data_IF_850355057502
#
_entry.id   IF_850355057502
#
_cell.length_a   1.000
_cell.length_b   1.000
_cell.length_c   1.000
_cell.angle_alpha   90.00
_cell.angle_beta   90.00
_cell.angle_gamma   90.00
#
_symmetry.space_group_name_H-M   'P 1'
#
loop_
_entity.id
_entity.type
_entity.pdbx_description
1 polymer ?
#
# COMPACT_ATOMS: atom_id res chain seq x y z
N UNK A 1 -4.33 16.38 -55.33
CA UNK A 1 -3.15 15.78 -54.28
C UNK A 1 -4.15 14.90 -53.66
N UNK A 2 -3.74 13.78 -53.21
CA UNK A 2 -5.01 12.92 -52.89
C UNK A 2 -3.90 13.16 -51.41
N UNK A 3 -5.50 13.78 -50.39
CA UNK A 3 -5.50 13.70 -49.01
C UNK A 3 -5.66 12.53 -48.64
N UNK A 4 -4.50 12.40 -47.59
CA UNK A 4 -4.53 11.16 -46.74
C UNK A 4 -5.56 11.30 -45.35
N UNK A 5 -6.52 10.28 -45.32
CA UNK A 5 -7.14 10.78 -44.25
C UNK A 5 -6.23 10.42 -42.66
N UNK A 6 -6.28 11.48 -42.36
CA UNK A 6 -5.52 12.09 -40.81
C UNK A 6 -6.02 10.48 -40.22
N UNK A 7 -5.13 9.55 -39.81
CA UNK A 7 -5.17 8.48 -39.30
C UNK A 7 -4.84 8.64 -37.74
N UNK A 8 -6.58 9.46 -37.11
CA UNK A 8 -6.26 9.56 -35.48
C UNK A 8 -6.49 8.20 -35.03
N UNK A 9 -5.17 7.67 -34.42
CA UNK A 9 -5.23 6.34 -33.61
C UNK A 9 -5.90 6.39 -32.26
N UNK A 10 -7.47 6.32 -32.62
CA UNK A 10 -7.87 5.80 -31.65
C UNK A 10 -7.96 4.96 -30.79
N UNK A 11 -7.85 4.86 -29.24
CA UNK A 11 -7.24 4.01 -28.54
C UNK A 11 -8.84 4.16 -27.02
N UNK A 12 -9.32 3.00 -27.03
CA UNK A 12 -9.91 2.67 -25.72
C UNK A 12 -9.36 2.45 -24.60
N UNK A 13 -9.73 2.70 -23.32
CA UNK A 13 -9.32 2.12 -22.24
C UNK A 13 -10.45 2.27 -21.12
N UNK A 14 -10.57 1.47 -20.08
CA UNK A 14 -11.00 1.35 -18.70
C UNK A 14 -10.69 1.99 -18.18
N UNK A 15 -11.29 3.13 -17.45
CA UNK A 15 -10.81 4.06 -16.15
C UNK A 15 -11.48 3.95 -14.75
N UNK A 16 -11.05 3.06 -13.87
CA UNK A 16 -12.31 2.71 -12.81
C UNK A 16 -11.54 4.49 -11.55
N UNK A 17 -13.15 4.66 -11.54
CA UNK A 17 -13.15 5.79 -10.02
C UNK A 17 -12.48 5.50 -8.78
N UNK A 18 -12.58 6.60 -7.68
CA UNK A 18 -12.31 5.82 -6.35
C UNK A 18 -13.64 4.80 -5.72
N UNK A 19 -13.26 4.14 -4.97
CA UNK A 19 -14.16 3.34 -4.07
C UNK A 19 -14.93 4.28 -3.51
N UNK A 20 -16.53 3.90 -3.62
CA UNK A 20 -17.12 4.43 -2.04
C UNK A 20 -16.95 3.81 -0.83
N UNK A 21 -17.66 4.59 -0.04
CA UNK A 21 -17.67 3.96 1.62
C UNK A 21 -18.62 2.75 1.41
N UNK A 22 -17.85 1.91 2.42
CA UNK A 22 -18.36 0.33 2.24
C UNK A 22 -19.84 0.54 2.95
N UNK A 23 -20.76 0.09 2.74
CA UNK A 23 -22.15 -0.28 3.41
C UNK A 23 -22.21 -0.65 4.23
N UNK A 24 -21.09 -1.42 5.12
CA UNK A 24 -20.84 -1.73 7.03
C UNK A 24 -19.68 -1.42 6.84
N UNK A 25 -19.56 -1.06 8.55
CA UNK A 25 -18.29 -0.43 9.15
C UNK A 25 -17.36 -1.87 9.72
N UNK A 26 -18.29 -2.98 9.14
CA UNK A 26 -17.93 -3.94 10.05
C UNK A 26 -18.58 -5.26 9.82
N UNK A 27 -18.74 -6.74 10.05
CA UNK A 27 -19.10 -7.98 9.65
C UNK A 27 -19.16 -8.06 8.11
N UNK A 28 -18.24 -7.31 7.59
CA UNK A 28 -18.56 -7.79 6.39
C UNK A 28 -19.57 -6.37 5.61
N UNK A 29 -19.25 -6.18 4.57
CA UNK A 29 -19.90 -4.98 3.40
C UNK A 29 -19.45 -5.35 2.11
N UNK A 30 -19.86 -4.56 1.04
CA UNK A 30 -19.96 -4.14 -0.85
C UNK A 30 -19.70 -2.73 -0.41
N UNK A 31 -18.64 -2.43 -1.11
CA UNK A 31 -18.33 -0.82 -1.82
C UNK A 31 -17.96 -1.03 -3.45
N UNK A 32 -18.44 0.04 -3.71
CA UNK A 32 -18.82 0.06 -5.34
C UNK A 32 -17.54 1.24 -5.82
N UNK A 33 -17.53 1.10 -6.97
CA UNK A 33 -17.14 2.44 -8.04
C UNK A 33 -18.13 2.68 -9.13
N UNK A 34 -17.48 4.30 -9.70
CA UNK A 34 -17.62 3.70 -11.01
C UNK A 34 -16.90 3.50 -12.37
N UNK A 35 -16.87 2.87 -12.98
CA UNK A 35 -15.84 2.23 -13.92
C UNK A 35 -16.61 2.44 -15.55
N UNK A 36 -15.67 3.19 -16.16
CA UNK A 36 -16.40 3.79 -17.93
C UNK A 36 -15.12 3.64 -19.09
N UNK A 37 -15.81 3.59 -19.60
CA UNK A 37 -14.19 3.51 -21.43
C UNK A 37 -14.36 4.89 -21.53
N UNK A 38 -12.96 5.20 -21.91
CA UNK A 38 -12.69 6.15 -22.35
C UNK A 38 -11.84 5.76 -23.81
N UNK A 39 -11.94 7.03 -24.41
CA UNK A 39 -11.42 7.01 -25.92
C UNK A 39 -10.53 8.09 -25.44
N UNK A 40 -9.29 8.00 -26.46
CA UNK A 40 -8.28 8.85 -26.58
C UNK A 40 -7.59 8.75 -27.43
N UNK A 41 -7.36 9.66 -28.85
CA UNK A 41 -6.59 10.13 -29.79
C UNK A 41 -4.88 10.89 -29.22
N UNK A 42 -4.18 10.21 -29.97
CA UNK A 42 -2.89 11.07 -30.46
C UNK A 42 -3.29 12.71 -31.10
N UNK A 43 -4.04 13.57 -31.18
CA UNK A 43 -4.44 14.70 -31.09
C UNK A 43 -4.71 14.97 -29.54
N UNK A 44 -3.21 15.89 -29.51
CA UNK A 44 -3.23 16.43 -27.83
C UNK A 44 -4.55 17.91 -27.51
N UNK A 45 -5.09 18.12 -28.72
CA UNK A 45 -6.20 19.23 -28.10
C UNK A 45 -7.28 18.41 -27.84
N UNK A 46 -7.53 16.94 -28.28
CA UNK A 46 -8.88 15.93 -27.84
C UNK A 46 -8.60 15.48 -26.71
N UNK A 47 -9.90 15.59 -25.85
CA UNK A 47 -9.84 15.21 -24.14
C UNK A 47 -10.12 14.10 -24.48
N UNK A 48 -9.36 13.16 -23.46
CA UNK A 48 -10.36 11.48 -22.86
C UNK A 48 -11.94 12.11 -22.63
N UNK A 49 -12.56 10.94 -23.64
CA UNK A 49 -14.20 11.48 -23.64
C UNK A 49 -14.55 10.17 -23.23
N UNK A 50 -16.06 9.97 -22.47
CA UNK A 50 -16.93 8.51 -22.27
C UNK A 50 -17.00 7.96 -23.80
N UNK A 51 -17.13 6.42 -23.71
CA UNK A 51 -17.73 6.07 -24.94
C UNK A 51 -18.55 5.07 -24.45
N UNK A 52 -19.25 4.25 -25.42
CA UNK A 52 -20.02 2.83 -25.01
C UNK A 52 -18.53 1.79 -24.71
N UNK A 53 -19.80 0.88 -23.12
CA UNK A 53 -18.94 -0.22 -22.84
C UNK A 53 -17.79 -1.10 -23.63
N UNK A 54 -18.47 -1.24 -24.78
CA UNK A 54 -18.59 -1.76 -25.79
C UNK A 54 -17.10 -1.69 -26.95
N UNK A 55 -16.62 -0.74 -26.72
CA UNK A 55 -15.57 -0.26 -26.94
C UNK A 55 -14.10 -0.63 -26.65
N UNK A 56 -14.53 -1.09 -25.48
CA UNK A 56 -13.24 -1.54 -24.48
C UNK A 56 -13.54 -3.04 -24.20
N UNK A 57 -12.32 -4.05 -23.93
CA UNK A 57 -12.31 -5.14 -24.18
C UNK A 57 -12.71 -5.81 -22.55
N UNK A 58 -13.91 -6.53 -22.56
CA UNK A 58 -14.19 -7.13 -21.13
C UNK A 58 -13.69 -7.43 -20.50
N UNK A 59 -12.25 -8.18 -21.06
CA UNK A 59 -11.06 -8.98 -20.04
C UNK A 59 -10.36 -8.10 -19.22
N UNK A 60 -10.52 -7.12 -19.86
CA UNK A 60 -10.00 -5.25 -18.77
C UNK A 60 -10.54 -5.01 -18.07
N UNK A 61 -12.13 -5.39 -18.11
CA UNK A 61 -12.67 -4.49 -17.51
C UNK A 61 -12.45 -4.49 -15.72
N UNK A 62 -12.34 -3.59 -15.08
CA UNK A 62 -11.98 -3.43 -13.37
C UNK A 62 -13.41 -4.20 -12.74
N UNK A 63 -13.17 -4.50 -11.26
CA UNK A 63 -14.65 -4.84 -10.71
C UNK A 63 -15.36 -3.59 -10.39
N UNK A 64 -16.98 -3.54 -10.50
CA UNK A 64 -17.27 -2.60 -10.03
C UNK A 64 -17.90 -1.90 -8.57
N UNK A 65 -17.56 -3.90 -8.00
CA UNK A 65 -18.11 -3.73 -6.60
C UNK A 65 -17.08 -4.69 -6.22
N UNK A 66 -16.96 -4.95 -4.59
CA UNK A 66 -15.54 -6.11 -3.88
C UNK A 66 -16.36 -5.64 -2.50
N UNK A 67 -16.29 -6.73 -1.97
CA UNK A 67 -16.27 -6.71 -0.32
C UNK A 67 -15.60 -6.02 0.83
N UNK A 68 -15.76 -5.43 1.82
CA UNK A 68 -15.15 -4.83 2.65
C UNK A 68 -15.44 -4.84 3.73
N UNK A 69 -14.44 -4.46 4.93
CA UNK A 69 -15.27 -4.29 6.18
C UNK A 69 -14.73 -5.67 7.09
N UNK A 70 -14.19 -6.41 6.78
CA UNK A 70 -14.65 -8.14 7.00
C UNK A 70 -14.25 -8.32 8.37
N UNK A 71 -13.75 -7.31 9.42
CA UNK A 71 -13.48 -7.67 10.51
C UNK A 71 -14.75 -7.55 11.23
N UNK A 72 -14.77 -8.57 12.77
CA UNK A 72 -16.23 -8.44 13.24
C UNK A 72 -16.02 -7.01 13.77
N UNK A 73 -17.52 -6.78 14.29
CA UNK A 73 -18.11 -5.79 15.14
C UNK A 73 -17.95 -5.80 16.79
N UNK A 74 -17.32 -6.91 17.36
CA UNK A 74 -16.70 -7.27 18.44
C UNK A 74 -15.28 -7.08 18.67
N UNK A 75 -14.63 -7.36 17.28
CA UNK A 75 -13.45 -7.40 17.72
C UNK A 75 -12.47 -6.01 17.72
N UNK A 76 -13.14 -4.95 17.54
CA UNK A 76 -13.04 -3.84 18.10
C UNK A 76 -12.53 -3.81 19.62
N UNK A 77 -12.92 -4.33 20.36
CA UNK A 77 -12.23 -4.52 21.84
C UNK A 77 -11.17 -5.48 21.54
N UNK A 78 -10.89 -5.89 20.78
CA UNK A 78 -9.66 -6.76 20.55
C UNK A 78 -8.48 -6.94 19.66
N UNK A 79 -8.73 -5.40 19.02
CA UNK A 79 -7.34 -4.81 18.27
C UNK A 79 -6.92 -4.28 19.25
N UNK A 80 -6.84 -3.86 20.25
CA UNK A 80 -5.65 -3.50 21.56
C UNK A 80 -4.80 -4.80 21.65
N UNK A 81 -3.78 -5.10 21.04
CA UNK A 81 -2.72 -6.24 21.11
C UNK A 81 -2.77 -7.29 20.21
N UNK A 82 -2.21 -7.74 18.79
CA UNK A 82 -2.00 -8.49 18.39
C UNK A 82 -0.05 -8.76 17.50
N UNK A 83 -0.40 -7.08 17.31
CA UNK A 83 1.17 -6.85 16.47
C UNK A 83 2.09 -6.31 17.99
N UNK A 84 2.84 -6.63 18.12
CA UNK A 84 3.97 -6.30 19.23
C UNK A 84 5.19 -6.90 18.23
N UNK A 85 6.04 -6.02 17.60
CA UNK A 85 7.12 -7.44 17.42
C UNK A 85 8.22 -7.17 18.50
N UNK A 86 8.58 -8.21 18.76
CA UNK A 86 9.40 -8.75 19.58
C UNK A 86 10.79 -7.88 20.01
N UNK A 87 10.43 -6.41 20.90
CA UNK A 87 11.26 -5.69 20.74
C UNK A 87 12.28 -6.48 21.99
N UNK A 88 13.08 -7.31 21.82
CA UNK A 88 13.59 -8.02 23.13
C UNK A 88 13.92 -7.15 24.61
N UNK A 89 13.38 -7.52 25.19
CA UNK A 89 12.49 -7.34 26.83
C UNK A 89 14.38 -6.23 26.96
N UNK A 90 13.89 -4.94 27.35
CA UNK A 90 14.92 -4.03 27.57
C UNK A 90 15.58 -4.23 28.62
N UNK A 91 15.88 -4.99 30.03
CA UNK A 91 17.03 -5.83 30.33
C UNK A 91 17.74 -6.68 30.00
N UNK A 92 17.20 -7.43 28.70
CA UNK A 92 17.93 -7.61 27.85
C UNK A 92 19.25 -6.89 27.06
N UNK A 93 19.09 -5.52 26.33
CA UNK A 93 19.75 -4.78 26.47
C UNK A 93 20.63 -4.29 27.77
N UNK A 94 19.91 -3.82 28.28
CA UNK A 94 21.13 -3.35 29.52
C UNK A 94 21.73 -4.35 29.77
N UNK A 95 21.35 -5.41 29.89
CA UNK A 95 22.33 -6.89 30.32
C UNK A 95 23.74 -7.04 29.36
N UNK A 96 23.33 -7.05 27.66
CA UNK A 96 24.80 -6.78 26.77
C UNK A 96 25.08 -5.34 27.29
N UNK A 97 24.74 -4.54 27.82
CA UNK A 97 25.27 -2.98 27.55
C UNK A 97 26.39 -3.30 28.99
N UNK A 98 25.77 -3.74 29.86
CA UNK A 98 26.31 -3.88 31.02
C UNK A 98 27.80 -4.94 31.36
N UNK A 99 27.21 -6.22 30.67
CA UNK A 99 28.85 -6.82 30.29
C UNK A 99 29.36 -6.74 29.51
N UNK A 100 29.54 -5.77 28.21
CA UNK A 100 29.76 -4.78 27.38
C UNK A 100 30.88 -3.58 28.22
N UNK A 101 30.38 -3.32 29.01
CA UNK A 101 31.12 -2.37 29.71
C UNK A 101 31.98 -2.77 30.72
N UNK A 102 31.87 -3.93 31.80
CA UNK A 102 32.40 -4.54 32.09
C UNK A 102 33.81 -5.32 31.77
N UNK A 103 33.52 -6.06 30.28
CA UNK A 103 34.59 -6.53 29.84
C UNK A 103 35.68 -5.15 28.99
N UNK A 104 35.30 -3.91 28.74
CA UNK A 104 36.04 -3.11 27.99
C UNK A 104 36.62 -2.20 29.38
N UNK A 105 35.47 -2.35 30.81
CA UNK A 105 36.68 -1.42 31.84
C UNK A 105 37.43 -2.54 32.41
N UNK A 106 37.28 -3.81 32.59
CA UNK A 106 38.24 -4.62 33.16
C UNK A 106 39.62 -4.56 32.01
N UNK A 107 38.99 -4.61 31.27
CA UNK A 107 40.76 -4.83 30.08
C UNK A 107 41.42 -3.45 30.08
N UNK A 108 40.79 -2.21 30.47
CA UNK A 108 41.28 -0.63 30.17
C UNK A 108 42.04 -0.36 31.67
N UNK A 109 41.37 -1.15 32.78
CA UNK A 109 42.26 -1.29 34.66
C UNK A 109 42.98 -2.02 34.34
N UNK A 110 43.17 -3.08 33.86
CA UNK A 110 44.05 -3.80 33.95
C UNK A 110 45.20 -3.67 33.26
N UNK A 111 44.76 -2.82 31.61
CA UNK A 111 46.17 -2.00 30.80
C UNK A 111 46.75 -1.09 31.53
N UNK A 112 45.62 -0.14 32.51
CA UNK A 112 46.29 0.72 32.82
C UNK A 112 47.69 0.51 34.27
N UNK A 113 47.05 -0.22 35.13
CA UNK A 113 47.90 -0.87 35.66
C UNK A 113 49.18 -1.43 35.72
N UNK A 114 48.99 -2.51 34.29
CA UNK A 114 50.30 -2.76 33.79
C UNK A 114 50.91 -1.57 33.15
N UNK A 115 50.59 -0.82 32.38
CA UNK A 115 51.42 0.75 32.07
C UNK A 115 52.16 1.64 32.62
N UNK A 116 51.64 1.74 34.63
CA UNK A 116 51.84 2.08 35.40
C UNK A 116 53.07 1.19 36.88
N UNK A 117 53.56 0.30 35.56
CA UNK A 117 54.54 -0.49 36.70
C UNK A 117 55.76 -0.36 35.67
#
# INVERSE_FOLDING_TARGET
CNLLPLQISEVFKWVAGPWMKCSSPCDGGVRYRDVGCYGSTDDPSIKHYLVDDSRCSDQEMPLRQEPCNLQSCGDLSISVSSDKPSMMSGWLVALLVILGLVAVGGVGFAGYIYYKR
#
